data_IF_470547947037
#
_entry.id   IF_470547947037
#
_cell.length_a   1.000
_cell.length_b   1.000
_cell.length_c   1.000
_cell.angle_alpha   90.00
_cell.angle_beta   90.00
_cell.angle_gamma   90.00
#
_symmetry.space_group_name_H-M   'P 1'
#
loop_
_entity.id
_entity.type
_entity.pdbx_description
1 polymer ?
#
# COMPACT_ATOMS: atom_id res chain seq x y z
N UNK A 1 9.18 49.94 -64.85
CA UNK A 1 8.48 48.90 -65.20
C UNK A 1 8.95 47.79 -64.33
N UNK A 2 7.67 47.24 -63.95
CA UNK A 2 7.21 45.98 -63.49
C UNK A 2 7.76 45.65 -62.32
N UNK A 3 6.91 45.21 -61.61
CA UNK A 3 6.91 44.44 -60.06
C UNK A 3 8.03 42.63 -59.89
N UNK A 4 8.31 42.24 -59.02
CA UNK A 4 8.07 41.19 -58.44
C UNK A 4 9.49 40.75 -57.69
N UNK A 5 9.30 40.23 -56.52
CA UNK A 5 8.37 39.58 -55.59
C UNK A 5 9.46 39.16 -54.31
N UNK A 6 8.98 39.16 -52.88
CA UNK A 6 9.26 38.74 -52.15
C UNK A 6 9.35 37.34 -51.65
N UNK A 7 10.44 36.63 -51.57
CA UNK A 7 10.17 34.87 -51.03
C UNK A 7 10.59 34.96 -49.65
N UNK A 8 8.87 35.43 -49.17
CA UNK A 8 8.30 34.71 -47.15
C UNK A 8 8.52 33.38 -48.04
N UNK A 9 9.03 32.64 -46.99
CA UNK A 9 9.45 31.58 -46.42
C UNK A 9 8.14 31.13 -45.75
N UNK A 10 6.98 30.91 -46.69
CA UNK A 10 5.71 29.95 -45.67
C UNK A 10 5.78 28.79 -45.20
N UNK A 11 6.33 29.21 -43.31
CA UNK A 11 6.35 27.53 -42.46
C UNK A 11 4.79 27.39 -42.60
N UNK A 12 4.76 26.12 -43.25
CA UNK A 12 3.46 25.30 -43.48
C UNK A 12 3.08 25.28 -41.76
N UNK A 13 1.89 25.73 -41.56
CA UNK A 13 1.63 25.43 -39.82
C UNK A 13 1.26 23.46 -39.64
N UNK A 14 1.82 22.82 -39.75
CA UNK A 14 1.90 21.20 -38.99
C UNK A 14 0.68 21.72 -37.90
N UNK A 15 -0.47 20.76 -38.76
CA UNK A 15 -1.82 20.81 -37.54
C UNK A 15 -0.94 20.06 -36.30
N UNK A 16 -1.28 20.77 -35.25
CA UNK A 16 -0.94 19.71 -34.02
C UNK A 16 -2.15 18.80 -33.91
N UNK A 17 -1.53 17.38 -33.55
CA UNK A 17 -1.69 16.40 -33.27
C UNK A 17 -2.36 16.59 -32.49
N UNK A 18 -3.86 17.33 -31.84
CA UNK A 18 -4.87 16.87 -30.37
C UNK A 18 -4.78 15.63 -30.46
N UNK A 19 -3.57 15.03 -29.32
CA UNK A 19 -3.86 14.01 -28.29
C UNK A 19 -5.27 14.08 -27.85
N UNK A 20 -6.58 13.50 -28.94
CA UNK A 20 -7.78 13.14 -28.00
C UNK A 20 -7.13 11.89 -26.97
N UNK A 21 -6.46 12.70 -25.49
CA UNK A 21 -7.03 12.20 -24.34
C UNK A 21 -8.03 11.67 -24.05
N UNK A 22 -8.19 9.94 -24.59
CA UNK A 22 -9.52 9.56 -24.18
C UNK A 22 -9.23 9.75 -22.51
N UNK A 23 -10.34 10.27 -22.53
CA UNK A 23 -10.89 10.36 -20.74
C UNK A 23 -11.33 8.62 -20.36
N UNK A 24 -10.34 8.70 -19.97
CA UNK A 24 -10.25 7.54 -18.89
C UNK A 24 -11.53 7.55 -17.83
N UNK A 25 -12.33 7.06 -18.38
CA UNK A 25 -13.64 7.20 -16.80
C UNK A 25 -12.88 6.15 -15.85
N UNK A 26 -12.83 6.77 -15.38
CA UNK A 26 -11.72 6.04 -13.87
C UNK A 26 -13.29 5.52 -12.95
N UNK A 27 -13.50 4.10 -12.96
CA UNK A 27 -14.33 3.51 -12.18
C UNK A 27 -14.27 2.67 -11.23
N UNK A 28 -14.41 3.59 -9.95
CA UNK A 28 -14.31 3.20 -8.59
C UNK A 28 -14.96 1.52 -8.91
N UNK A 29 -14.48 0.31 -8.51
CA UNK A 29 -15.29 -0.90 -8.17
C UNK A 29 -15.10 -1.16 -6.54
N UNK A 30 -15.99 -1.45 -6.05
CA UNK A 30 -16.22 -2.41 -4.53
C UNK A 30 -15.26 -3.86 -4.59
N UNK A 31 -14.54 -3.65 -4.03
CA UNK A 31 -13.45 -4.90 -3.62
C UNK A 31 -14.72 -6.52 -2.96
N UNK A 32 -14.38 -7.14 -3.70
CA UNK A 32 -15.30 -8.55 -4.12
C UNK A 32 -15.16 -9.35 -2.66
N UNK A 33 -16.15 -9.73 -2.38
CA UNK A 33 -16.02 -10.44 -1.14
C UNK A 33 -15.47 -11.35 -1.17
N UNK A 34 -14.95 -12.33 -2.10
CA UNK A 34 -14.10 -13.66 -2.17
C UNK A 34 -12.79 -12.79 -1.41
N UNK A 35 -12.34 -12.10 -2.64
CA UNK A 35 -10.69 -11.62 -2.10
C UNK A 35 -10.89 -10.93 -1.16
N UNK A 36 -11.56 -10.25 -0.44
CA UNK A 36 -11.60 -9.45 1.00
C UNK A 36 -11.40 -10.77 2.46
N UNK A 37 -12.24 -11.66 2.30
CA UNK A 37 -12.47 -12.98 3.08
C UNK A 37 -10.70 -13.70 2.82
N UNK A 38 -10.10 -14.24 1.51
CA UNK A 38 -8.78 -14.37 1.07
C UNK A 38 -7.67 -13.45 2.03
N UNK A 39 -7.81 -12.23 2.19
CA UNK A 39 -7.11 -11.33 2.44
C UNK A 39 -6.95 -11.33 4.11
N UNK A 40 -8.30 -11.25 4.55
CA UNK A 40 -8.48 -11.49 6.56
C UNK A 40 -8.17 -12.63 6.62
N UNK A 41 -8.38 -13.70 5.93
CA UNK A 41 -8.02 -14.85 6.25
C UNK A 41 -6.16 -14.96 6.15
N UNK A 42 -5.55 -14.58 5.27
CA UNK A 42 -4.40 -14.38 5.33
C UNK A 42 -3.43 -13.58 6.02
N UNK A 43 -4.00 -12.90 6.62
CA UNK A 43 -3.20 -11.51 7.54
C UNK A 43 -4.02 -11.88 8.89
N UNK A 44 -4.95 -12.97 9.22
CA UNK A 44 -6.13 -12.74 10.34
C UNK A 44 -6.36 -11.41 10.32
N UNK A 45 -6.88 -10.72 9.63
CA UNK A 45 -7.90 -9.70 10.27
C UNK A 45 -8.58 -9.50 11.02
N UNK A 46 -9.00 -9.01 11.98
CA UNK A 46 -10.00 -8.57 13.28
C UNK A 46 -10.83 -8.81 12.52
N UNK A 47 -12.54 -8.79 12.50
CA UNK A 47 -13.74 -8.36 12.17
C UNK A 47 -13.66 -6.82 12.79
N UNK A 48 -13.16 -6.25 13.35
CA UNK A 48 -13.29 -5.37 14.34
C UNK A 48 -12.45 -4.06 13.10
N UNK A 49 -11.64 -3.94 11.69
CA UNK A 49 -11.14 -3.87 11.57
C UNK A 49 -11.96 -2.94 10.32
N UNK A 50 -11.75 -1.68 9.99
CA UNK A 50 -11.15 -0.67 10.47
C UNK A 50 -11.97 0.22 11.67
N UNK A 51 -11.31 0.67 12.57
CA UNK A 51 -11.58 1.30 13.60
C UNK A 51 -11.99 2.47 13.14
N UNK A 52 -12.71 2.99 12.07
CA UNK A 52 -13.53 3.72 11.84
C UNK A 52 -15.02 3.42 11.95
N UNK A 53 -15.00 3.73 13.33
CA UNK A 53 -16.24 4.22 14.04
C UNK A 53 -15.71 4.64 15.55
N UNK A 54 -15.40 5.73 15.88
CA UNK A 54 -15.78 5.92 17.08
C UNK A 54 -17.17 5.90 17.28
N UNK A 55 -17.77 5.09 18.01
CA UNK A 55 -19.30 5.19 18.95
C UNK A 55 -20.20 6.59 18.16
N UNK A 56 -20.43 6.32 17.31
CA UNK A 56 -21.77 6.69 16.33
C UNK A 56 -22.51 5.56 15.57
N UNK A 57 -22.87 5.06 16.36
CA UNK A 57 -24.27 3.93 15.83
C UNK A 57 -24.80 4.65 15.07
N UNK A 58 -24.75 4.16 13.80
CA UNK A 58 -25.54 4.98 12.09
C UNK A 58 -26.60 4.01 12.44
N UNK A 59 -27.50 4.43 13.48
CA UNK A 59 -28.77 4.15 13.28
C UNK A 59 -29.57 4.88 12.40
N UNK A 60 -29.53 4.40 10.83
CA UNK A 60 -30.24 4.32 9.93
C UNK A 60 -31.71 3.36 10.23
N UNK A 61 -32.62 4.24 10.50
CA UNK A 61 -33.92 3.87 10.46
C UNK A 61 -34.19 2.60 11.50
N UNK A 62 -33.53 2.85 12.98
CA UNK A 62 -33.76 1.87 13.98
C UNK A 62 -33.48 0.58 13.82
N UNK A 63 -32.39 0.34 12.94
CA UNK A 63 -31.76 -1.18 12.39
C UNK A 63 -30.46 -0.92 12.66
N UNK A 64 -29.83 -1.32 14.08
CA UNK A 64 -28.69 -1.65 14.10
C UNK A 64 -27.47 -2.49 12.49
N UNK A 65 -27.50 -1.15 11.87
CA UNK A 65 -26.20 -2.09 10.59
C UNK A 65 -25.15 -1.68 11.02
N UNK A 66 -24.60 -3.62 11.30
CA UNK A 66 -22.93 -3.14 11.22
C UNK A 66 -22.70 -3.55 9.89
N UNK A 67 -21.95 -1.59 9.60
CA UNK A 67 -21.89 -1.66 7.96
C UNK A 67 -20.15 -2.70 8.17
N UNK A 68 -20.25 -3.81 7.23
CA UNK A 68 -19.13 -4.36 7.11
C UNK A 68 -17.66 -3.63 6.55
N UNK A 69 -16.76 -4.09 6.45
CA UNK A 69 -15.26 -3.31 6.77
C UNK A 69 -15.35 -3.46 5.00
N UNK A 70 -15.50 -4.42 4.19
CA UNK A 70 -15.71 -4.53 3.06
C UNK A 70 -16.34 -3.73 1.91
N UNK A 71 -17.13 -2.86 2.59
CA UNK A 71 -18.11 -1.70 2.29
C UNK A 71 -17.62 -0.63 2.09
N UNK A 72 -16.46 -0.18 2.74
CA UNK A 72 -15.30 0.67 2.42
C UNK A 72 -14.47 0.73 1.76
N UNK A 73 -14.21 -0.81 1.17
CA UNK A 73 -12.68 -1.50 0.21
C UNK A 73 -12.98 -1.11 -1.13
N UNK A 74 -12.11 -0.13 -1.71
CA UNK A 74 -12.37 0.24 -3.38
C UNK A 74 -11.26 0.24 -3.91
N UNK A 75 -11.23 -0.32 -5.27
CA UNK A 75 -10.15 -0.08 -6.03
C UNK A 75 -10.43 0.70 -6.88
N UNK A 76 -9.52 1.17 -7.99
CA UNK A 76 -9.88 2.00 -8.94
C UNK A 76 -10.34 1.88 -9.83
N UNK A 77 -10.18 0.40 -10.42
CA UNK A 77 -10.81 -0.22 -11.62
C UNK A 77 -10.75 -2.10 -11.11
N UNK A 78 -11.45 -2.47 -11.90
CA UNK A 78 -11.55 -4.24 -11.63
C UNK A 78 -9.91 -4.59 -12.20
N UNK A 79 -9.42 -5.37 -12.02
CA UNK A 79 -7.67 -5.83 -11.79
C UNK A 79 -7.07 -5.07 -11.47
N UNK A 80 -7.26 -3.95 -10.79
CA UNK A 80 -5.92 -2.72 -10.25
C UNK A 80 -5.35 -3.22 -9.44
N UNK A 81 -3.75 -2.88 -9.17
CA UNK A 81 -2.59 -2.74 -8.22
C UNK A 81 -3.12 -2.43 -6.31
N UNK A 82 -3.90 -2.18 -6.40
CA UNK A 82 -4.23 -1.46 -5.09
C UNK A 82 -5.74 -1.16 -4.19
N UNK A 83 -5.85 -1.90 -3.37
CA UNK A 83 -7.23 -1.58 -2.60
C UNK A 83 -6.86 -0.17 -1.29
N UNK A 84 -7.90 0.85 -1.69
CA UNK A 84 -8.01 1.89 -0.69
C UNK A 84 -9.45 1.36 0.46
N UNK A 85 -9.12 2.09 1.54
CA UNK A 85 -9.97 2.10 2.41
C UNK A 85 -10.65 3.75 2.44
N UNK A 86 -12.02 3.56 1.49
CA UNK A 86 -12.63 5.00 1.07
C UNK A 86 -13.33 5.76 2.63
N UNK A 87 -13.72 6.54 3.16
CA UNK A 87 -14.63 7.16 3.88
C UNK A 87 -16.31 7.14 3.62
N UNK A 88 -16.70 6.82 3.81
CA UNK A 88 -18.36 6.97 3.58
C UNK A 88 -19.05 8.27 3.09
N UNK A 89 -18.21 9.66 3.38
CA UNK A 89 -19.08 10.49 2.45
C UNK A 89 -18.18 10.36 1.03
N UNK A 90 -16.99 10.30 1.09
CA UNK A 90 -16.32 9.79 -0.35
C UNK A 90 -16.92 8.82 -1.12
N UNK A 91 -17.52 7.68 -0.58
CA UNK A 91 -18.10 6.42 -0.89
C UNK A 91 -19.58 6.78 -1.67
N UNK A 92 -20.75 7.62 -1.16
CA UNK A 92 -21.22 7.98 -1.36
C UNK A 92 -21.67 9.27 -2.82
N UNK A 93 -20.20 9.84 -2.80
CA UNK A 93 -20.09 10.76 -4.08
C UNK A 93 -19.85 9.09 -5.30
N UNK A 94 -18.68 8.98 -4.78
CA UNK A 94 -18.55 7.73 -5.76
C UNK A 94 -19.86 7.13 -6.47
N UNK A 95 -20.64 6.36 -5.57
CA UNK A 95 -22.03 5.26 -6.08
C UNK A 95 -23.16 7.05 -6.57
N UNK A 96 -22.90 7.93 -6.43
CA UNK A 96 -23.81 8.90 -6.91
C UNK A 96 -23.88 9.12 -8.42
N UNK A 97 -22.23 8.68 -9.13
CA UNK A 97 -22.07 9.32 -10.32
C UNK A 97 -20.78 10.36 -10.31
N UNK A 98 -20.40 11.18 -9.58
CA UNK A 98 -20.22 12.37 -9.07
C UNK A 98 -18.53 11.93 -9.20
N UNK A 99 -17.98 10.84 -10.47
CA UNK A 99 -16.74 11.16 -10.87
C UNK A 99 -15.88 12.27 -10.66
N UNK A 100 -16.29 13.37 -10.64
CA UNK A 100 -15.30 14.32 -10.54
C UNK A 100 -14.01 14.67 -9.86
N UNK A 101 -12.82 14.19 -10.78
CA UNK A 101 -11.84 13.83 -10.09
C UNK A 101 -10.94 13.64 -8.60
N UNK A 102 -11.58 12.57 -7.89
CA UNK A 102 -11.02 12.19 -6.79
C UNK A 102 -10.07 11.73 -6.72
N UNK A 103 -8.84 12.48 -6.87
CA UNK A 103 -7.94 12.00 -7.34
C UNK A 103 -6.83 10.93 -5.86
N UNK A 104 -7.37 11.22 -4.68
CA UNK A 104 -7.58 10.30 -3.68
C UNK A 104 -8.37 10.26 -3.43
N UNK A 105 -8.89 8.64 -2.94
CA UNK A 105 -10.31 8.36 -2.86
C UNK A 105 -10.17 8.04 -1.95
N UNK A 106 -9.30 7.78 -0.33
CA UNK A 106 -8.93 7.40 0.54
C UNK A 106 -7.85 7.09 0.36
N UNK A 107 -7.50 5.80 2.08
CA UNK A 107 -6.15 5.61 2.03
C UNK A 107 -5.90 4.27 1.70
N UNK A 108 -4.48 4.27 1.23
CA UNK A 108 -3.65 2.94 0.49
C UNK A 108 -3.81 1.67 1.53
N UNK A 109 -4.45 1.02 1.20
CA UNK A 109 -4.51 -0.21 2.63
C UNK A 109 -3.70 -1.86 1.84
N UNK A 110 -4.47 -1.96 0.68
CA UNK A 110 -3.03 -3.11 0.03
C UNK A 110 -2.77 -2.70 -1.24
N UNK A 111 -1.98 -3.33 -1.55
CA UNK A 111 -0.85 -3.40 -3.31
C UNK A 111 -1.10 -4.96 -3.56
N UNK A 112 -1.15 -4.53 -4.69
CA UNK A 112 -1.22 -6.32 -5.34
C UNK A 112 0.28 -6.45 -5.64
N UNK A 113 0.83 -7.58 -5.18
CA UNK A 113 1.96 -7.95 -5.69
C UNK A 113 1.50 -9.64 -6.87
N UNK A 114 2.43 -9.82 -7.74
CA UNK A 114 2.47 -10.67 -8.36
C UNK A 114 3.61 -11.60 -7.90
N UNK A 115 3.31 -12.58 -7.39
CA UNK A 115 4.67 -13.95 -6.40
C UNK A 115 3.78 -15.11 -7.12
N UNK A 116 5.41 -16.01 -7.62
CA UNK A 116 5.13 -17.13 -7.70
C UNK A 116 4.14 -17.22 -8.81
N UNK A 117 3.57 -16.96 -9.58
CA UNK A 117 2.54 -16.85 -10.73
C UNK A 117 1.06 -16.87 -9.55
N UNK A 118 0.71 -16.79 -8.81
CA UNK A 118 -0.06 -16.12 -7.42
C UNK A 118 -0.04 -14.21 -7.66
N UNK A 119 -1.89 -13.96 -7.39
CA UNK A 119 -1.50 -12.75 -6.99
C UNK A 119 -1.90 -12.50 -4.98
N UNK A 120 -1.18 -12.06 -4.55
CA UNK A 120 -1.17 -11.53 -3.21
C UNK A 120 -1.28 -10.18 -2.86
N UNK A 121 -2.15 -10.03 -2.21
CA UNK A 121 -2.63 -8.19 -1.37
C UNK A 121 -1.01 -8.42 -0.42
N UNK A 122 -0.69 -7.35 -0.13
CA UNK A 122 0.74 -6.83 0.43
C UNK A 122 -0.27 -5.90 1.50
N UNK A 123 0.21 -5.36 2.36
CA UNK A 123 0.26 -4.31 3.44
C UNK A 123 0.70 -2.99 2.64
N UNK A 124 0.21 -1.79 2.26
CA UNK A 124 0.82 -0.67 2.03
C UNK A 124 1.39 -0.27 3.08
N UNK A 125 2.60 0.59 3.10
CA UNK A 125 3.35 1.38 4.52
C UNK A 125 2.30 2.59 4.65
N UNK A 126 1.60 3.33 4.11
CA UNK A 126 0.71 4.29 3.87
C UNK A 126 -0.46 3.85 4.98
N UNK A 127 -0.70 2.99 4.91
CA UNK A 127 -2.01 2.07 5.10
C UNK A 127 -1.41 1.05 6.82
N UNK A 128 -0.35 0.66 7.09
CA UNK A 128 -0.03 0.02 7.38
C UNK A 128 -0.31 0.15 8.92
N UNK A 129 -0.39 1.46 9.13
CA UNK A 129 0.17 2.23 11.06
C UNK A 129 -1.83 1.74 11.29
N UNK A 130 -2.61 2.00 10.67
CA UNK A 130 -4.14 2.18 10.95
C UNK A 130 -4.85 0.39 10.84
N UNK A 131 -4.03 -0.78 9.61
CA UNK A 131 -3.96 -1.99 9.49
C UNK A 131 -3.61 -3.01 11.29
N UNK A 132 -2.26 -2.69 11.84
CA UNK A 132 -1.38 -3.31 12.16
C UNK A 132 -2.14 -4.04 13.52
N UNK A 133 -2.82 -2.70 14.15
CA UNK A 133 -3.73 -3.74 15.19
C UNK A 133 -4.72 -4.78 15.24
N UNK A 134 -5.26 -4.75 13.98
CA UNK A 134 -6.16 -6.11 13.55
C UNK A 134 -5.17 -7.33 12.74
N UNK A 135 -4.59 -7.20 12.77
CA UNK A 135 -3.31 -8.06 11.69
C UNK A 135 -2.88 -8.99 12.58
N UNK A 136 -3.33 -10.33 12.94
CA UNK A 136 -2.89 -11.25 14.10
C UNK A 136 -1.41 -12.50 13.00
N UNK A 137 -1.51 -13.02 12.45
CA UNK A 137 -1.14 -13.32 11.58
C UNK A 137 -0.14 -12.88 11.04
N UNK A 138 0.97 -13.47 10.12
CA UNK A 138 2.19 -13.16 9.71
C UNK A 138 2.97 -12.03 9.91
N UNK A 139 3.14 -11.98 11.13
CA UNK A 139 3.68 -10.77 12.10
C UNK A 139 5.80 -11.29 12.45
N UNK A 140 6.28 -11.05 12.04
CA UNK A 140 7.49 -11.21 13.04
C UNK A 140 8.21 -10.03 13.89
N UNK A 141 8.38 -10.19 15.12
CA UNK A 141 9.05 -9.23 16.51
C UNK A 141 10.34 -8.84 15.53
N UNK A 142 10.77 -7.41 15.31
CA UNK A 142 11.90 -6.95 14.42
C UNK A 142 12.51 -5.69 15.64
N UNK A 143 13.87 -5.70 15.85
CA UNK A 143 14.25 -4.67 16.84
C UNK A 143 14.42 -3.55 15.96
N UNK A 144 14.96 -2.31 16.00
CA UNK A 144 14.80 -1.05 15.28
C UNK A 144 16.23 -0.87 14.81
N UNK A 145 17.19 -2.36 14.99
CA UNK A 145 18.42 -2.58 14.39
C UNK A 145 18.12 -2.78 12.80
N UNK A 146 17.24 -4.27 13.19
CA UNK A 146 16.62 -4.59 11.84
C UNK A 146 15.73 -3.95 10.73
N UNK A 147 15.24 -3.12 11.28
CA UNK A 147 14.54 -1.96 10.09
C UNK A 147 15.55 -1.24 9.46
N UNK A 148 16.39 -0.84 10.66
CA UNK A 148 17.32 0.31 10.42
C UNK A 148 18.34 -0.62 8.79
N UNK A 149 18.39 -1.54 9.32
CA UNK A 149 19.25 -2.67 8.55
C UNK A 149 18.91 -2.73 7.32
N UNK A 150 17.27 -2.86 7.02
CA UNK A 150 16.67 -3.02 5.81
C UNK A 150 16.51 -2.09 5.08
N UNK A 151 16.20 -0.95 5.68
CA UNK A 151 16.34 0.25 4.74
C UNK A 151 16.77 1.04 4.26
N UNK A 152 18.47 0.85 4.94
CA UNK A 152 19.91 1.17 4.41
C UNK A 152 20.46 0.91 3.20
N UNK A 153 19.87 -0.92 3.25
CA UNK A 153 21.07 -1.29 2.29
C UNK A 153 20.31 -1.48 1.15
N UNK A 154 21.58 -1.10 -0.12
CA UNK A 154 21.42 -0.53 -1.42
C UNK A 154 20.52 -1.34 -1.92
N UNK A 155 18.87 -1.55 -2.98
CA UNK A 155 18.66 -1.91 -3.61
C UNK A 155 19.99 -2.81 -4.90
N UNK A 156 19.31 -4.05 -5.17
CA UNK A 156 20.09 -5.09 -6.31
C UNK A 156 19.85 -3.77 -7.48
N UNK A 157 20.49 -4.39 -8.59
CA UNK A 157 20.03 -4.00 -9.88
C UNK A 157 18.47 -3.89 -9.92
N UNK A 158 17.54 -5.04 -9.70
CA UNK A 158 16.36 -4.40 -9.98
C UNK A 158 15.59 -3.69 -8.94
N UNK A 159 16.34 -3.10 -8.41
CA UNK A 159 15.98 -1.99 -7.12
C UNK A 159 15.30 -2.52 -6.11
N UNK A 160 15.20 -3.71 -5.85
CA UNK A 160 14.47 -4.63 -4.73
C UNK A 160 16.06 -4.81 -3.57
N UNK A 161 15.23 -4.35 -2.28
CA UNK A 161 16.21 -4.84 -1.02
C UNK A 161 16.05 -6.02 -0.65
N UNK A 162 16.97 -6.63 -0.97
CA UNK A 162 16.56 -8.37 -0.41
C UNK A 162 18.01 -8.24 0.34
N UNK A 163 17.83 -8.94 1.44
CA UNK A 163 19.18 -9.59 2.77
C UNK A 163 18.75 -10.66 3.20
N UNK A 164 19.56 -11.74 3.12
CA UNK A 164 19.73 -13.13 3.71
C UNK A 164 19.28 -13.01 5.17
N UNK A 165 18.85 -13.80 6.18
CA UNK A 165 18.04 -13.93 7.18
C UNK A 165 19.15 -13.78 8.48
N UNK A 166 20.48 -14.48 7.98
CA UNK A 166 21.44 -14.40 8.70
C UNK A 166 21.96 -12.68 9.27
N UNK A 167 21.50 -12.05 8.67
CA UNK A 167 22.07 -10.88 8.78
C UNK A 167 21.06 -10.20 9.59
N UNK A 168 19.86 -10.69 10.11
CA UNK A 168 19.49 -9.71 11.26
C UNK A 168 19.20 -10.84 12.80
N UNK A 169 18.64 -9.81 13.92
CA UNK A 169 18.61 -10.43 15.48
C UNK A 169 18.39 -11.89 14.76
N UNK A 170 18.69 -12.53 16.11
CA UNK A 170 17.95 -13.96 16.26
C UNK A 170 16.83 -14.22 16.87
N UNK A 171 16.23 -12.57 17.36
CA UNK A 171 14.60 -13.01 17.65
C UNK A 171 13.69 -12.95 16.24
N UNK A 172 14.23 -11.84 15.11
CA UNK A 172 13.20 -12.10 14.17
C UNK A 172 13.83 -13.17 13.54
N UNK A 173 15.07 -13.88 13.21
CA UNK A 173 15.25 -14.75 12.86
C UNK A 173 14.10 -16.30 13.56
N UNK A 174 14.35 -16.21 14.85
CA UNK A 174 13.00 -17.32 14.97
C UNK A 174 11.50 -16.87 14.92
N UNK A 175 11.46 -15.44 14.86
CA UNK A 175 10.05 -15.32 14.24
C UNK A 175 9.94 -15.54 12.70
N UNK A 176 10.53 -15.21 12.05
CA UNK A 176 10.39 -15.42 10.33
C UNK A 176 10.43 -17.04 10.21
N UNK A 177 10.96 -17.36 11.09
CA UNK A 177 10.70 -19.22 10.79
C UNK A 177 9.39 -20.02 11.25
N UNK A 178 9.14 -19.66 12.51
CA UNK A 178 7.35 -19.55 13.33
C UNK A 178 6.73 -19.03 12.21
N UNK A 179 6.81 -18.10 11.44
CA UNK A 179 5.91 -17.55 10.57
C UNK A 179 5.91 -18.21 9.01
N UNK A 180 6.69 -19.11 9.04
CA UNK A 180 7.26 -19.95 7.55
C UNK A 180 6.98 -21.01 7.93
N UNK A 181 7.05 -21.70 9.49
CA UNK A 181 6.02 -23.18 9.36
C UNK A 181 4.95 -23.10 9.80
N UNK A 182 3.86 -21.86 10.44
CA UNK A 182 2.62 -22.00 10.13
C UNK A 182 2.15 -21.41 9.27
N UNK A 183 2.54 -20.21 7.99
CA UNK A 183 1.82 -19.81 7.09
C UNK A 183 2.78 -20.11 5.79
N UNK A 184 3.87 -20.16 5.71
CA UNK A 184 4.39 -20.43 4.35
C UNK A 184 5.32 -19.10 4.13
N UNK A 185 5.91 -19.49 2.40
CA UNK A 185 6.63 -17.81 2.24
C UNK A 185 5.79 -17.24 2.00
N UNK A 186 5.96 -15.76 1.68
CA UNK A 186 4.77 -14.55 1.29
C UNK A 186 5.00 -13.36 2.07
N UNK A 187 3.77 -12.23 1.51
CA UNK A 187 4.27 -11.46 2.53
C UNK A 187 4.68 -11.31 3.66
N UNK A 188 5.08 -10.57 4.63
CA UNK A 188 5.02 -10.60 6.19
C UNK A 188 5.20 -9.13 6.49
N UNK A 189 5.27 -9.06 7.83
CA UNK A 189 5.32 -7.91 8.37
C UNK A 189 6.35 -8.00 9.57
N UNK A 190 7.58 -7.02 9.65
CA UNK A 190 8.39 -6.78 10.29
C UNK A 190 7.79 -5.36 11.18
N UNK A 191 7.24 -6.01 12.81
CA UNK A 191 6.98 -5.54 13.69
C UNK A 191 7.64 -4.84 14.89
N UNK A 192 7.54 -3.20 15.24
CA UNK A 192 8.58 -3.53 16.33
C UNK A 192 7.97 -3.43 17.44
N UNK A 193 8.44 -4.33 18.44
CA UNK A 193 7.44 -4.40 19.99
C UNK A 193 7.62 -3.36 20.71
N UNK A 194 6.18 -3.20 21.67
CA UNK A 194 5.96 -1.85 22.46
C UNK A 194 7.06 -1.17 22.71
N UNK A 195 8.13 -1.43 23.61
CA UNK A 195 8.75 -0.94 24.19
C UNK A 195 9.96 -0.06 23.56
N UNK A 196 9.73 -0.48 22.06
CA UNK A 196 10.85 0.27 20.89
C UNK A 196 9.97 1.71 20.21
N UNK A 197 8.77 1.28 20.17
CA UNK A 197 7.26 1.93 19.53
C UNK A 197 7.66 4.04 19.52
N UNK A 198 8.76 3.96 21.42
CA UNK A 198 8.54 5.17 21.58
C UNK A 198 9.83 5.87 20.98
N UNK A 199 11.31 5.03 20.81
CA UNK A 199 12.06 5.38 20.85
C UNK A 199 11.80 5.31 18.55
N UNK A 200 11.23 4.64 18.32
CA UNK A 200 11.19 4.82 16.54
C UNK A 200 10.00 6.26 16.44
N UNK A 201 9.39 6.81 17.50
CA UNK A 201 8.55 7.44 16.78
C UNK A 201 9.87 9.05 17.12
N UNK A 202 10.42 9.06 18.22
CA UNK A 202 11.26 9.98 18.02
C UNK A 202 12.05 10.05 17.16
N UNK A 203 12.89 8.79 16.42
CA UNK A 203 13.75 8.76 15.50
C UNK A 203 12.83 8.62 14.18
N UNK A 204 11.84 9.00 14.50
CA UNK A 204 10.96 9.11 12.98
C UNK A 204 11.09 7.62 12.02
N UNK A 205 11.34 6.57 12.90
CA UNK A 205 10.68 5.31 12.07
C UNK A 205 9.64 4.92 12.03
N UNK A 206 9.83 4.03 10.92
CA UNK A 206 8.14 3.57 10.76
C UNK A 206 8.53 2.15 11.83
N UNK A 207 6.75 2.04 12.29
CA UNK A 207 6.30 0.80 13.32
C UNK A 207 6.34 -0.50 13.01
N UNK A 208 6.24 -0.66 11.92
CA UNK A 208 6.21 -1.63 10.74
C UNK A 208 6.92 -1.71 9.83
N UNK A 209 7.70 -2.86 8.91
CA UNK A 209 7.74 -2.53 7.66
C UNK A 209 7.32 -3.97 6.53
N UNK A 210 6.84 -3.55 5.79
CA UNK A 210 5.95 -4.88 4.99
C UNK A 210 7.22 -5.15 4.29
N UNK A 211 7.31 -7.12 4.21
CA UNK A 211 9.00 -7.66 3.62
C UNK A 211 7.92 -9.21 2.88
N UNK A 212 8.65 -9.37 2.14
CA UNK A 212 8.53 -10.82 1.40
C UNK A 212 9.35 -11.71 1.86
N UNK A 213 8.67 -12.93 3.30
CA UNK A 213 9.41 -14.00 3.48
C UNK A 213 9.91 -14.62 2.73
N UNK A 214 11.11 -14.79 2.07
CA UNK A 214 11.40 -16.38 1.82
C UNK A 214 11.99 -17.40 2.43
N UNK A 215 12.66 -18.22 1.73
CA UNK A 215 13.50 -18.91 2.17
C UNK A 215 14.82 -19.58 3.18
N UNK A 216 15.36 -17.95 2.72
CA UNK A 216 16.74 -17.51 3.38
C UNK A 216 16.74 -16.20 3.52
N UNK A 217 15.17 -15.00 2.63
CA UNK A 217 15.85 -13.96 2.98
C UNK A 217 14.61 -13.23 3.75
N UNK A 218 15.15 -12.12 3.18
CA UNK A 218 14.16 -11.18 3.33
C UNK A 218 13.82 -10.26 2.43
N UNK A 219 12.78 -9.85 1.76
CA UNK A 219 12.66 -8.61 0.27
C UNK A 219 11.93 -7.70 0.83
N UNK A 220 12.19 -6.18 1.13
CA UNK A 220 11.57 -5.11 0.94
C UNK A 220 10.90 -4.45 0.34
N UNK A 221 9.24 -4.96 1.02
CA UNK A 221 8.21 -4.70 -0.04
C UNK A 221 7.51 -2.68 -0.18
N UNK A 222 8.56 -2.19 -0.22
CA UNK A 222 8.00 -0.38 -0.24
C UNK A 222 8.95 -0.07 -1.50
N UNK A 223 8.65 0.50 -2.57
CA UNK A 223 8.92 1.47 -3.44
C UNK A 223 10.63 2.32 -3.12
N UNK A 224 10.94 2.46 -3.82
CA UNK A 224 12.31 3.20 -3.51
C UNK A 224 12.11 4.62 -2.99
N UNK A 225 11.60 5.30 -3.64
CA UNK A 225 10.97 6.67 -2.96
C UNK A 225 10.35 6.44 -1.65
N UNK A 226 9.64 5.62 -1.13
CA UNK A 226 8.90 5.38 0.02
C UNK A 226 10.32 5.12 0.91
N UNK A 227 11.35 4.08 0.29
CA UNK A 227 12.17 3.85 1.14
C UNK A 227 13.21 5.36 1.68
N UNK A 228 13.44 5.97 0.60
CA UNK A 228 14.37 6.78 0.43
C UNK A 228 13.94 8.19 1.24
N UNK A 229 12.70 8.41 1.10
CA UNK A 229 11.65 9.10 2.32
C UNK A 229 12.20 8.61 4.04
N UNK A 230 12.04 7.09 4.37
CA UNK A 230 11.51 6.48 5.83
C UNK A 230 13.52 6.84 6.36
N UNK A 231 14.38 6.59 4.76
CA UNK A 231 16.17 7.11 5.80
C UNK A 231 16.04 8.27 5.85
N UNK A 232 15.68 8.90 5.26
CA UNK A 232 15.66 10.41 5.22
C UNK A 232 15.63 10.77 6.39
N UNK A 233 14.35 10.45 6.73
CA UNK A 233 13.55 10.81 7.83
C UNK A 233 14.25 10.65 9.42
N UNK A 234 14.82 9.46 9.30
CA UNK A 234 15.73 8.53 10.15
C UNK A 234 17.55 9.07 10.61
N UNK A 235 17.44 10.03 9.46
CA UNK A 235 18.81 10.94 9.42
C UNK A 235 18.82 11.99 9.96
N UNK A 236 17.82 13.03 10.04
CA UNK A 236 18.15 14.17 10.66
C UNK A 236 17.47 14.64 11.91
N UNK A 237 18.84 13.81 12.52
CA UNK A 237 19.20 14.32 13.93
C UNK A 237 20.55 14.69 13.97
#
# INVERSE_FOLDING_TARGET
AVRKSGFLTFRALVPRVNHCTKAVKQTYTKLRADHWEHIKDFYGISDRFPHYMNEKQVVIRRKLTICYVQENLYSRSEGTASVCLVKPSIRTAILAGEHTHVLDTGLRVFARVQAAGKLVFRPTEEGLEQMLPFITKRKAQATSADLISMLTVPGNDSKQVALGLERFSEPLQEAAAAVRECSGVGPMLMVLPEPELHEARVRQLPTALPVWLGDKTLTLLIDKHTRDRLVHASQEQ
#
